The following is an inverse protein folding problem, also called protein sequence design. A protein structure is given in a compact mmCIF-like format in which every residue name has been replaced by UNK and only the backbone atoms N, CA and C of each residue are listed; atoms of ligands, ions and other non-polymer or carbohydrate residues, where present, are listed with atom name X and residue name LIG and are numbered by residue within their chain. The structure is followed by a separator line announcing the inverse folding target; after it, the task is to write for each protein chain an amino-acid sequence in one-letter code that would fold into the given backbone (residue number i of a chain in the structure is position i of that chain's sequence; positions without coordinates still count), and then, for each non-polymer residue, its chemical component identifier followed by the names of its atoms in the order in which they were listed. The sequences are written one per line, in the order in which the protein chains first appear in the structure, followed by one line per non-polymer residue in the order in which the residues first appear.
data_IF_662576228708
#
_entry.id   IF_662576228708
#
_cell.length_a   1.000
_cell.length_b   1.000
_cell.length_c   1.000
_cell.angle_alpha   90.00
_cell.angle_beta   90.00
_cell.angle_gamma   90.00
#
_symmetry.space_group_name_H-M   'P 1'
#
loop_
_entity.id
_entity.type
_entity.pdbx_description
1 polymer ?
#
# COMPACT_ATOMS: atom_id res chain seq x y z
N UNK A 1 -25.76 6.63 -26.64
CA UNK A 1 -25.89 8.24 -25.98
C UNK A 1 -23.77 7.47 -25.51
N UNK A 2 -23.26 7.92 -26.80
CA UNK A 2 -21.82 7.58 -26.14
C UNK A 2 -21.40 8.14 -24.61
N UNK A 3 -20.53 7.79 -23.87
CA UNK A 3 -19.92 7.66 -22.50
C UNK A 3 -18.85 8.79 -23.34
N UNK A 4 -19.20 10.01 -23.34
CA UNK A 4 -17.66 10.51 -23.25
C UNK A 4 -16.90 10.33 -21.73
N UNK A 5 -15.80 9.94 -21.86
CA UNK A 5 -14.85 9.74 -20.95
C UNK A 5 -14.43 10.52 -20.21
N UNK A 6 -15.26 11.01 -19.62
CA UNK A 6 -13.65 12.00 -18.38
C UNK A 6 -12.39 11.28 -18.38
N UNK A 7 -11.35 11.58 -18.47
CA UNK A 7 -10.01 11.28 -19.09
C UNK A 7 -9.62 10.86 -17.41
N UNK A 8 -10.15 9.71 -17.53
CA UNK A 8 -9.61 8.32 -16.66
C UNK A 8 -8.24 8.76 -16.51
N UNK A 9 -7.24 8.65 -15.22
CA UNK A 9 -5.58 8.31 -15.39
C UNK A 9 -5.28 7.34 -16.57
N UNK A 10 -4.77 7.57 -17.18
CA UNK A 10 -4.22 6.43 -18.30
C UNK A 10 -2.98 6.18 -17.67
N UNK A 11 -2.75 5.25 -17.66
CA UNK A 11 -1.63 4.13 -16.34
C UNK A 11 -0.76 3.97 -17.37
N UNK A 12 -0.71 4.31 -18.88
CA UNK A 12 -0.28 4.03 -20.01
C UNK A 12 0.53 5.52 -20.29
N UNK A 13 -0.09 6.64 -20.37
CA UNK A 13 0.59 7.89 -20.10
C UNK A 13 0.77 8.64 -19.20
N UNK A 14 0.90 8.51 -18.06
CA UNK A 14 1.49 8.56 -16.43
C UNK A 14 1.72 7.74 -15.97
N UNK A 15 2.73 7.09 -15.60
CA UNK A 15 2.72 5.31 -15.03
C UNK A 15 3.76 6.48 -14.21
N UNK A 16 3.91 6.09 -12.96
CA UNK A 16 4.89 6.20 -12.07
C UNK A 16 6.08 5.56 -12.71
N UNK A 17 6.92 6.47 -12.97
CA UNK A 17 8.19 5.55 -13.91
C UNK A 17 8.86 4.49 -13.14
N UNK A 18 8.39 4.17 -11.88
CA UNK A 18 9.43 3.33 -11.51
C UNK A 18 8.39 2.18 -11.32
N UNK A 19 7.42 1.94 -11.46
CA UNK A 19 6.70 0.62 -10.81
C UNK A 19 5.79 0.13 -12.12
N UNK A 20 6.31 1.07 -13.22
CA UNK A 20 5.04 0.38 -14.28
C UNK A 20 5.97 0.07 -15.83
N UNK A 21 7.45 -0.04 -15.56
CA UNK A 21 8.48 -0.58 -16.48
C UNK A 21 7.83 -2.22 -17.17
N UNK A 22 7.02 -2.61 -16.45
CA UNK A 22 6.74 -4.18 -16.52
C UNK A 22 5.40 -4.32 -17.41
N UNK A 23 4.79 -3.22 -17.13
CA UNK A 23 3.32 -3.72 -18.24
C UNK A 23 3.09 -3.86 -19.15
N UNK A 24 3.91 -3.65 -20.00
CA UNK A 24 4.20 -3.79 -21.59
C UNK A 24 4.52 -5.33 -21.51
N UNK A 25 5.67 -5.47 -21.18
CA UNK A 25 5.80 -6.98 -20.91
C UNK A 25 4.83 -8.17 -20.38
N UNK A 26 4.17 -7.81 -19.58
CA UNK A 26 3.65 -8.79 -18.92
C UNK A 26 1.78 -8.70 -19.91
N UNK A 27 1.60 -7.69 -20.74
CA UNK A 27 0.60 -7.80 -21.75
C UNK A 27 0.99 -8.29 -22.63
N UNK A 28 2.18 -8.48 -23.32
CA UNK A 28 2.88 -9.36 -23.93
C UNK A 28 3.31 -11.30 -23.77
N UNK A 29 3.17 -11.28 -22.34
CA UNK A 29 3.52 -12.53 -21.57
C UNK A 29 1.51 -12.83 -21.69
N UNK A 30 0.79 -11.99 -22.01
CA UNK A 30 -0.31 -12.37 -21.62
C UNK A 30 -1.49 -12.15 -20.62
N UNK A 31 -0.47 -11.57 -19.51
CA UNK A 31 -1.16 -11.21 -18.17
C UNK A 31 -2.23 -10.03 -18.85
N UNK A 32 -3.28 -10.39 -18.03
CA UNK A 32 -4.18 -9.69 -18.22
C UNK A 32 -4.20 -7.91 -17.07
N UNK A 33 -3.93 -6.65 -17.31
CA UNK A 33 -3.65 -5.85 -16.55
C UNK A 33 -4.78 -4.95 -16.35
N UNK A 34 -5.33 -4.98 -14.74
CA UNK A 34 -6.89 -4.45 -14.52
C UNK A 34 -6.20 -2.68 -13.94
N UNK A 35 -6.51 -2.13 -14.84
CA UNK A 35 -6.24 -0.51 -14.30
C UNK A 35 -7.48 -0.21 -13.24
N UNK A 36 -7.31 -0.12 -11.58
CA UNK A 36 -7.99 0.11 -11.20
C UNK A 36 -8.39 1.74 -11.61
N UNK A 37 -10.15 1.90 -12.70
CA UNK A 37 -10.42 3.26 -12.49
C UNK A 37 -10.90 3.75 -11.77
N UNK A 38 -10.83 5.47 -11.29
CA UNK A 38 -10.88 6.68 -10.55
C UNK A 38 -12.12 7.09 -11.33
N UNK A 39 -13.27 7.20 -11.13
CA UNK A 39 -13.86 7.57 -11.44
C UNK A 39 -15.20 7.30 -10.04
N UNK A 40 -16.59 7.51 -10.02
CA UNK A 40 -17.52 7.52 -8.80
C UNK A 40 -17.62 6.49 -8.50
N UNK A 41 -16.76 5.17 -8.65
CA UNK A 41 -17.17 4.08 -8.72
C UNK A 41 -15.44 2.76 -8.71
N UNK A 42 -14.80 3.27 -7.50
CA UNK A 42 -14.11 2.25 -7.50
C UNK A 42 -14.97 0.48 -7.26
N UNK A 43 -14.66 -0.02 -8.05
CA UNK A 43 -15.84 -0.93 -8.15
C UNK A 43 -14.73 -2.11 -8.10
N UNK A 44 -15.28 -3.18 -6.97
CA UNK A 44 -14.40 -4.23 -6.45
C UNK A 44 -14.51 -5.54 -8.05
N UNK A 45 -13.27 -5.70 -7.55
CA UNK A 45 -12.92 -7.04 -8.94
C UNK A 45 -12.93 -8.15 -8.04
N UNK A 46 -13.66 -9.35 -8.91
CA UNK A 46 -13.91 -10.46 -7.96
C UNK A 46 -12.90 -11.29 -9.11
N UNK A 47 -12.18 -12.70 -8.72
CA UNK A 47 -11.10 -13.30 -9.43
C UNK A 47 -10.47 -14.01 -8.34
N UNK A 48 -10.94 -15.67 -9.02
CA UNK A 48 -10.18 -16.56 -8.41
C UNK A 48 -10.69 -16.62 -6.71
N UNK A 49 -11.90 -16.10 -6.76
CA UNK A 49 -12.65 -16.25 -4.96
C UNK A 49 -11.87 -15.05 -3.97
N UNK A 50 -11.13 -14.18 -5.09
CA UNK A 50 -10.79 -13.10 -4.28
C UNK A 50 -11.60 -11.98 -4.49
N UNK A 51 -11.74 -11.05 -3.70
CA UNK A 51 -12.64 -9.69 -4.09
C UNK A 51 -11.00 -8.61 -3.72
N UNK A 52 -11.14 -8.00 -4.83
CA UNK A 52 -9.96 -6.89 -5.15
C UNK A 52 -10.91 -5.28 -4.69
N UNK A 53 -10.84 -4.81 -3.55
CA UNK A 53 -11.43 -3.39 -3.58
C UNK A 53 -10.18 -2.52 -4.10
N UNK A 54 -9.50 -1.31 -4.65
CA UNK A 54 -9.16 -0.38 -5.10
C UNK A 54 -9.29 1.20 -4.37
N UNK A 55 -8.69 1.88 -3.48
CA UNK A 55 -9.42 3.11 -2.77
C UNK A 55 -7.68 3.99 -3.50
N UNK A 56 -8.60 5.59 -3.22
CA UNK A 56 -7.50 6.21 -3.52
C UNK A 56 -6.93 6.39 -2.39
N UNK A 57 -5.04 6.99 -2.96
CA UNK A 57 -4.30 7.21 -1.76
C UNK A 57 -4.14 8.87 -2.00
N UNK A 58 -5.07 9.65 -1.40
CA UNK A 58 -5.11 11.28 -1.53
C UNK A 58 -5.40 11.56 -0.36
N UNK A 59 -4.64 13.12 -0.42
CA UNK A 59 -5.16 14.18 0.93
C UNK A 59 -6.36 14.38 1.00
N UNK A 60 -7.01 14.95 2.05
CA UNK A 60 -8.35 15.46 2.48
C UNK A 60 -8.84 16.21 1.63
N UNK A 61 -8.14 17.23 0.55
CA UNK A 61 -8.11 18.28 -0.25
C UNK A 61 -7.81 17.71 -1.37
N UNK A 62 -7.85 16.15 -1.82
CA UNK A 62 -7.36 15.19 -2.74
C UNK A 62 -6.49 15.06 -4.04
N UNK A 63 -5.21 16.09 -3.56
CA UNK A 63 -3.92 15.93 -3.78
C UNK A 63 -3.61 14.29 -3.68
N UNK A 64 -2.93 13.81 -5.08
CA UNK A 64 -2.47 12.73 -4.95
C UNK A 64 -1.31 12.32 -3.27
N UNK A 65 -0.78 11.80 -2.54
CA UNK A 65 -0.19 11.36 -1.60
C UNK A 65 1.22 10.76 -2.06
N UNK A 66 1.71 10.49 -3.25
CA UNK A 66 3.11 9.88 -4.45
C UNK A 66 3.38 11.46 -5.14
N UNK A 67 4.81 11.45 -5.08
CA UNK A 67 5.23 12.25 -6.38
C UNK A 67 6.37 11.72 -7.54
N UNK A 68 6.35 12.06 -8.66
CA UNK A 68 7.24 11.41 -9.25
C UNK A 68 8.91 12.21 -8.38
N UNK A 69 9.80 11.63 -9.17
CA UNK A 69 10.89 12.59 -8.88
C UNK A 69 10.97 13.64 -9.51
N UNK A 70 10.32 13.87 -10.63
CA UNK A 70 10.21 15.62 -11.51
C UNK A 70 9.37 16.49 -10.12
N UNK A 71 8.60 15.79 -9.39
CA UNK A 71 8.11 16.35 -8.11
C UNK A 71 6.58 16.43 -8.95
N UNK A 72 6.08 16.05 -10.32
CA UNK A 72 4.63 16.03 -10.80
C UNK A 72 3.98 15.20 -9.78
N UNK A 73 2.47 15.08 -8.92
CA UNK A 73 1.80 14.12 -8.43
C UNK A 73 1.70 13.09 -9.48
N UNK A 74 1.54 11.62 -8.50
CA UNK A 74 1.14 10.69 -9.29
C UNK A 74 0.11 9.73 -8.86
N UNK A 75 -1.06 9.38 -9.46
CA UNK A 75 -2.34 8.63 -9.18
C UNK A 75 -1.76 6.96 -8.19
N UNK A 76 -1.69 7.00 -7.26
CA UNK A 76 -1.49 6.16 -6.19
C UNK A 76 -3.08 5.36 -5.75
N UNK A 77 -2.63 4.15 -5.56
CA UNK A 77 -3.71 3.67 -4.91
C UNK A 77 -3.60 2.29 -4.02
N UNK A 78 -4.29 2.24 -2.75
CA UNK A 78 -4.43 1.15 -1.83
C UNK A 78 -5.18 0.25 -2.14
N UNK A 79 -5.26 -1.27 -1.96
CA UNK A 79 -6.15 -2.49 -2.23
C UNK A 79 -6.52 -2.97 -0.87
N UNK A 80 -7.96 -2.96 -1.08
CA UNK A 80 -8.75 -3.98 0.33
C UNK A 80 -8.85 -5.22 -0.74
N UNK A 81 -7.96 -6.50 -0.09
CA UNK A 81 -8.16 -7.89 -0.51
C UNK A 81 -9.01 -8.22 0.23
N UNK A 82 -10.05 -9.19 -0.27
CA UNK A 82 -11.22 -10.36 0.56
C UNK A 82 -10.48 -11.47 0.08
N UNK A 83 -10.46 -12.81 0.55
CA UNK A 83 -11.02 -13.92 0.22
C UNK A 83 -11.40 -14.71 1.76
N UNK A 84 -11.89 -15.70 1.71
CA UNK A 84 -12.71 -16.79 2.54
C UNK A 84 -10.98 -16.84 3.55
N UNK A 85 -10.47 -17.82 3.01
CA UNK A 85 -9.48 -18.42 3.84
C UNK A 85 -8.44 -17.51 4.43
N UNK A 86 -7.91 -16.37 4.00
CA UNK A 86 -7.24 -15.54 3.92
C UNK A 86 -8.06 -14.07 5.11
N UNK A 87 -9.36 -13.94 4.87
CA UNK A 87 -10.25 -13.10 5.44
C UNK A 87 -9.83 -11.67 4.59
N UNK A 88 -9.28 -10.33 5.63
CA UNK A 88 -9.50 -9.25 4.58
C UNK A 88 -7.50 -8.68 4.81
N UNK A 89 -7.19 -8.08 3.92
CA UNK A 89 -5.78 -7.69 3.53
C UNK A 89 -5.69 -6.43 3.10
N UNK A 90 -5.04 -5.72 3.73
CA UNK A 90 -4.56 -4.20 3.41
C UNK A 90 -3.24 -4.35 2.64
N UNK A 91 -3.23 -3.88 1.30
CA UNK A 91 -1.80 -3.82 0.75
C UNK A 91 -2.05 -2.32 0.14
N UNK A 92 -1.02 -1.70 0.43
CA UNK A 92 -0.78 0.09 0.59
C UNK A 92 1.31 0.03 0.27
N UNK A 93 1.34 0.67 -0.32
CA UNK A 93 2.66 1.00 -1.15
C UNK A 93 2.49 2.53 -1.30
N UNK A 94 3.69 3.06 -1.70
CA UNK A 94 3.92 4.84 -2.13
C UNK A 94 2.80 5.68 -1.85
N UNK A 95 3.06 5.94 -0.31
CA UNK A 95 2.34 7.53 -0.53
C UNK A 95 2.88 8.03 1.30
N UNK A 96 2.21 9.13 1.06
CA UNK A 96 3.21 10.27 2.84
C UNK A 96 1.93 9.78 3.19
N UNK A 97 0.82 9.53 3.36
CA UNK A 97 -0.14 9.03 4.69
C UNK A 97 -1.86 8.60 4.07
N UNK A 98 -2.23 7.83 4.86
CA UNK A 98 -3.16 7.36 4.79
C UNK A 98 -4.52 7.94 5.34
N UNK A 99 -5.49 8.33 5.05
CA UNK A 99 -7.08 9.00 5.47
C UNK A 99 -7.41 8.13 5.93
N UNK A 100 -7.74 7.21 5.17
CA UNK A 100 -8.81 5.94 5.80
C UNK A 100 -8.66 4.90 7.06
N UNK A 101 -9.92 4.62 7.18
CA UNK A 101 -9.93 3.65 8.68
C UNK A 101 -10.30 2.46 8.37
N UNK A 102 -10.31 1.24 8.34
CA UNK A 102 -10.75 0.27 8.31
C UNK A 102 -10.97 -0.32 9.20
N UNK A 103 -12.21 -1.80 9.15
CA UNK A 103 -12.79 -2.00 10.32
C UNK A 103 -12.64 -3.60 9.75
N UNK A 104 -11.98 -4.74 10.91
CA UNK A 104 -12.07 -6.26 10.60
C UNK A 104 -10.73 -6.77 9.37
N UNK A 105 -9.57 -5.76 9.67
CA UNK A 105 -8.54 -6.32 9.02
C UNK A 105 -7.89 -7.57 9.74
N UNK A 106 -7.47 -8.28 8.79
CA UNK A 106 -6.66 -9.48 9.25
C UNK A 106 -5.02 -9.31 9.27
N UNK A 107 -4.58 -8.46 7.96
CA UNK A 107 -3.29 -8.59 7.32
C UNK A 107 -3.02 -7.30 6.91
N UNK A 108 -2.31 -6.23 7.59
CA UNK A 108 -2.06 -5.23 6.14
C UNK A 108 -0.41 -5.48 5.98
N UNK A 109 -0.11 -5.64 4.60
CA UNK A 109 1.13 -5.30 3.72
C UNK A 109 1.18 -3.56 3.51
N UNK A 110 2.37 -3.14 4.35
CA UNK A 110 2.33 -1.53 4.15
C UNK A 110 3.87 -1.51 3.77
N UNK A 111 3.83 -0.43 3.05
CA UNK A 111 5.32 0.91 2.94
C UNK A 111 5.40 1.49 3.75
N UNK A 112 6.60 0.76 4.11
CA UNK A 112 7.47 1.54 5.04
C UNK A 112 8.97 2.05 5.34
N UNK A 113 8.92 3.26 4.48
CA UNK A 113 9.83 3.68 3.67
C UNK A 113 11.64 4.12 4.82
N UNK A 114 10.71 5.00 5.34
CA UNK A 114 12.16 5.68 5.95
C UNK A 114 11.93 5.94 7.60
N UNK A 115 12.62 6.45 8.49
CA UNK A 115 12.84 6.74 10.09
C UNK A 115 13.35 8.52 9.37
N UNK A 116 12.53 9.77 10.00
CA UNK A 116 13.02 10.62 10.42
C UNK A 116 14.38 11.13 10.66
N UNK A 117 14.75 10.64 11.86
CA UNK A 117 15.65 10.80 12.17
C UNK A 117 17.02 10.00 11.51
N UNK A 118 17.08 9.48 10.35
CA UNK A 118 17.61 8.61 9.34
C UNK A 118 17.87 9.87 8.20
N UNK A 119 17.39 10.29 7.89
CA UNK A 119 16.91 11.26 6.43
C UNK A 119 17.86 12.83 6.88
N UNK A 120 19.24 12.35 5.81
CA UNK A 120 19.82 13.57 5.58
C UNK A 120 19.04 14.49 4.69
N UNK A 121 18.70 15.95 5.64
CA UNK A 121 17.67 16.60 4.98
C UNK A 121 18.24 17.91 4.34
N UNK A 122 20.10 17.66 4.18
CA UNK A 122 21.04 18.69 3.22
C UNK A 122 20.74 17.71 1.59
N UNK A 123 19.97 16.88 1.60
CA UNK A 123 19.95 15.86 0.07
C UNK A 123 18.70 16.60 -0.30
N UNK A 124 19.48 16.61 -1.48
CA UNK A 124 18.11 17.19 -2.55
C UNK A 124 17.33 16.63 -2.82
N UNK A 125 17.11 14.82 -2.51
CA UNK A 125 16.47 14.18 -2.93
C UNK A 125 15.28 13.86 -1.33
N UNK A 126 15.58 14.59 -0.19
CA UNK A 126 14.96 14.52 0.85
C UNK A 126 13.64 14.97 0.98
N UNK A 127 12.84 15.54 -0.07
CA UNK A 127 11.75 16.26 -0.68
C UNK A 127 10.46 15.68 -0.93
N UNK A 128 11.75 14.22 -2.17
CA UNK A 128 10.72 13.08 -2.51
C UNK A 128 10.60 11.69 -1.81
N UNK A 129 11.34 11.62 -0.79
CA UNK A 129 11.21 11.11 0.42
C UNK A 129 9.95 11.46 1.40
N UNK A 130 9.72 12.44 1.26
CA UNK A 130 9.19 12.64 2.93
C UNK A 130 7.40 13.11 1.50
N UNK A 131 7.25 13.33 0.09
CA UNK A 131 6.27 13.76 -0.29
C UNK A 131 5.70 12.24 -1.17
N UNK A 132 6.37 10.88 -1.03
CA UNK A 132 6.44 10.29 -1.86
C UNK A 132 6.02 8.45 -0.51
N UNK A 133 6.65 8.87 0.82
CA UNK A 133 6.51 7.36 1.18
C UNK A 133 6.52 7.79 2.49
N UNK A 134 6.21 6.96 3.13
CA UNK A 134 5.47 6.48 4.72
C UNK A 134 6.59 6.71 5.40
N UNK A 135 6.19 7.55 6.82
CA UNK A 135 7.50 7.00 7.81
C UNK A 135 7.49 5.93 8.48
N UNK A 136 8.19 5.47 9.48
CA UNK A 136 7.73 4.52 10.27
C UNK A 136 6.69 5.00 11.69
N UNK A 137 6.92 6.29 12.11
CA UNK A 137 5.90 6.88 12.81
C UNK A 137 4.28 7.40 12.27
N UNK A 138 4.35 7.80 11.06
CA UNK A 138 2.81 7.81 10.63
C UNK A 138 1.91 6.58 10.19
N UNK A 139 3.12 5.23 9.92
CA UNK A 139 2.94 3.59 9.44
C UNK A 139 2.19 3.11 11.09
N UNK A 140 2.92 3.49 12.36
CA UNK A 140 2.64 2.66 13.31
C UNK A 140 1.17 3.73 13.78
N UNK A 141 1.20 4.60 13.62
CA UNK A 141 -0.25 5.79 13.62
C UNK A 141 -1.49 5.26 13.49
N UNK A 142 -0.93 4.63 11.47
CA UNK A 142 -2.07 4.33 10.48
C UNK A 142 -2.28 2.49 11.85
N UNK A 143 -1.31 2.17 11.55
CA UNK A 143 -1.65 0.65 12.03
C UNK A 143 -2.66 0.74 13.72
N UNK A 144 -1.98 1.50 14.30
CA UNK A 144 -2.56 1.83 15.55
C UNK A 144 -4.51 2.08 15.96
N UNK A 145 -4.40 2.83 14.73
CA UNK A 145 -6.21 3.41 14.67
C UNK A 145 -6.82 2.35 13.52
N UNK A 146 -6.24 0.72 12.87
CA UNK A 146 -6.96 -0.25 12.32
C UNK A 146 -6.46 -1.24 12.79
N UNK A 147 -6.03 -0.96 14.39
CA UNK A 147 -5.42 -2.55 14.95
C UNK A 147 -7.02 -2.81 15.84
N UNK A 148 -6.89 -4.21 15.65
CA UNK A 148 -8.34 -4.80 16.42
C UNK A 148 -8.19 -6.21 16.45
N UNK A 149 -8.76 -6.90 17.54
CA UNK A 149 -8.32 -8.23 18.15
C UNK A 149 -8.67 -9.47 16.48
N UNK A 150 -9.01 -9.07 15.31
CA UNK A 150 -8.73 -9.74 14.21
C UNK A 150 -7.37 -9.24 13.48
N UNK A 151 -6.44 -8.78 13.67
CA UNK A 151 -5.62 -8.47 13.04
C UNK A 151 -4.01 -9.25 13.63
N UNK A 152 -3.13 -10.01 12.42
CA UNK A 152 -3.06 -11.05 12.93
C UNK A 152 -1.63 -10.78 12.21
N UNK A 153 -1.53 -10.14 10.82
CA UNK A 153 -0.02 -9.53 10.55
C UNK A 153 -0.09 -8.58 10.18
N UNK A 154 0.74 -7.95 10.68
CA UNK A 154 1.83 -6.72 9.92
C UNK A 154 3.43 -6.53 9.32
N UNK A 155 2.87 -6.60 8.15
CA UNK A 155 4.13 -7.09 6.94
C UNK A 155 4.44 -5.18 6.42
N UNK A 156 5.59 -4.84 6.93
CA UNK A 156 6.52 -3.51 6.07
C UNK A 156 7.19 -4.61 5.12
N UNK A 157 7.13 -3.54 4.15
CA UNK A 157 7.88 -4.07 2.90
C UNK A 157 8.51 -1.79 2.00
N UNK A 158 8.91 -2.07 1.22
CA UNK A 158 9.47 -0.72 0.46
C UNK A 158 10.76 0.03 1.28
N UNK A 159 11.22 -0.71 2.18
CA UNK A 159 12.15 -0.16 3.36
C UNK A 159 13.46 0.78 2.33
N UNK A 160 13.74 1.97 2.86
CA UNK A 160 15.20 2.66 2.23
C UNK A 160 16.39 1.78 2.56
N UNK A 161 17.34 1.45 2.08
CA UNK A 161 18.70 1.15 2.22
C UNK A 161 19.36 1.83 2.79
N UNK A 162 19.27 3.41 3.01
CA UNK A 162 19.78 4.62 3.97
C UNK A 162 19.25 4.81 4.26
N UNK A 163 17.92 5.05 4.62
CA UNK A 163 16.96 5.87 5.59
C UNK A 163 16.52 4.78 6.47
N UNK A 164 16.42 3.57 6.41
CA UNK A 164 15.44 2.54 7.11
C UNK A 164 16.44 1.78 8.04
N UNK A 165 16.04 1.21 9.34
CA UNK A 165 16.45 0.36 9.64
C UNK A 165 15.53 -0.61 10.51
N UNK A 166 15.64 -1.80 9.65
CA UNK A 166 14.82 -3.10 9.84
C UNK A 166 14.52 -3.50 11.42
N UNK A 167 15.72 -3.64 12.12
CA UNK A 167 15.46 -3.65 13.82
C UNK A 167 14.11 -3.01 14.21
N UNK A 168 14.64 -2.05 14.06
CA UNK A 168 14.12 -0.70 14.69
C UNK A 168 12.70 -0.25 14.59
N UNK A 169 11.86 -0.77 13.09
CA UNK A 169 10.88 -0.27 12.64
C UNK A 169 10.02 -1.57 13.44
N UNK A 170 11.05 -3.01 13.06
CA UNK A 170 9.85 -4.03 13.76
C UNK A 170 9.55 -3.85 15.33
N UNK A 171 10.71 -2.79 16.40
CA UNK A 171 10.34 -2.70 17.66
C UNK A 171 9.41 -1.81 17.77
N UNK A 172 9.95 -0.47 16.71
CA UNK A 172 8.79 0.33 17.15
C UNK A 172 7.34 0.23 16.55
N UNK A 173 7.14 -1.01 15.34
CA UNK A 173 6.01 -1.12 15.13
C UNK A 173 5.38 -2.14 16.12
N UNK A 174 6.16 -3.36 16.50
CA UNK A 174 5.11 -4.06 17.85
C UNK A 174 4.94 -3.10 19.31
N UNK A 175 5.02 -2.07 19.41
CA UNK A 175 4.50 -1.13 20.45
C UNK A 175 3.34 -0.42 19.84
N UNK A 176 2.89 -0.61 18.24
CA UNK A 176 1.80 0.00 17.95
C UNK A 176 0.55 -1.47 17.76
N UNK A 177 0.92 -2.15 18.35
CA UNK A 177 0.00 -3.28 17.74
C UNK A 177 -0.40 -4.29 19.20
N UNK A 178 -1.48 -5.03 19.04
CA UNK A 178 -1.93 -5.62 20.40
C UNK A 178 -1.87 -7.13 20.02
N UNK A 179 -0.55 -7.37 19.86
CA UNK A 179 -0.68 -9.24 19.59
C UNK A 179 -0.65 -9.42 18.21
N UNK A 180 -0.17 -8.93 17.44
CA UNK A 180 -0.40 -9.58 16.05
C UNK A 180 1.49 -9.45 15.17
N UNK A 181 1.79 -10.25 14.87
CA UNK A 181 2.77 -10.97 14.43
C UNK A 181 3.45 -9.25 13.56
N UNK A 182 4.21 -9.25 13.68
CA UNK A 182 5.43 -8.04 13.02
C UNK A 182 6.05 -8.43 12.45
N UNK A 183 6.74 -7.92 10.64
CA UNK A 183 7.88 -8.79 10.11
C UNK A 183 7.61 -7.42 8.92
N UNK A 184 9.19 -7.51 8.41
CA UNK A 184 9.72 -7.15 7.92
C UNK A 184 9.66 -7.75 5.97
N UNK A 185 9.00 -7.71 4.94
CA UNK A 185 9.27 -8.73 4.02
C UNK A 185 10.64 -8.29 3.62
N UNK A 186 11.25 -9.55 3.02
CA UNK A 186 12.59 -10.26 2.31
C UNK A 186 12.57 -10.77 1.29
N UNK A 187 13.09 -10.77 0.51
CA UNK A 187 13.19 -12.02 -0.76
C UNK A 187 12.98 -13.35 -0.19
N UNK A 188 12.43 -14.04 -0.99
CA UNK A 188 12.43 -15.66 -0.64
C UNK A 188 11.89 -15.70 0.94
N UNK A 189 11.32 -15.02 1.85
CA UNK A 189 10.13 -15.19 3.16
C UNK A 189 8.88 -15.30 2.45
N UNK A 190 8.08 -16.03 3.06
CA UNK A 190 6.89 -16.44 2.73
C UNK A 190 6.14 -15.90 4.44
N UNK A 191 4.57 -16.03 4.21
CA UNK A 191 3.66 -15.78 5.27
C UNK A 191 2.44 -16.44 5.13
N UNK A 192 2.33 -17.32 6.33
CA UNK A 192 0.82 -17.80 6.01
C UNK A 192 -0.24 -17.34 6.81
N UNK A 193 -1.07 -16.64 5.48
CA UNK A 193 -2.43 -15.61 5.34
C UNK A 193 -3.53 -16.38 6.07
N UNK A 194 -4.04 -17.05 6.75
CA UNK A 194 -4.75 -17.97 7.54
C UNK A 194 -5.90 -17.05 8.22
N UNK A 195 -7.23 -17.25 7.97
CA UNK A 195 -8.02 -16.24 8.60
C UNK A 195 -8.24 -17.14 10.04
N UNK A 196 -7.67 -16.80 11.07
CA UNK A 196 -8.47 -18.00 12.36
C UNK A 196 -9.91 -18.14 12.40
N UNK A 197 -10.84 -17.37 12.27
CA UNK A 197 -12.11 -17.45 11.84
C UNK A 197 -12.62 -18.29 11.31
N UNK A 198 -11.92 -19.29 10.40
CA UNK A 198 -12.39 -19.89 9.80
C UNK A 198 -12.78 -21.48 10.65
N UNK A 199 -14.29 -21.75 10.71
CA UNK A 199 -14.20 -22.66 11.47
C UNK A 199 -13.88 -23.79 10.61
N UNK A 200 -13.50 -24.94 10.91
CA UNK A 200 -13.06 -25.65 9.65
C UNK A 200 -14.37 -26.43 9.68
N UNK A 201 -15.46 -27.06 10.23
CA UNK A 201 -16.51 -27.14 10.83
C UNK A 201 -17.69 -26.38 9.89
#
# INVERSE_FOLDING_TARGET
MGYKGDKGCDYKSHPPLDHSKSVEDFEAMGIQILAPYLGDSCKPINMGGFTVKPFDLTTIDGSWTHTNADGTECPCYGFLITHKEMGRMLYITDTELIKWRFKGINHILLGVNYDKDLVDTDNPKANHVFRGHLSIDTACDFVKANDSYSLQNVIMCHLSSENADKYSFIAKMKNAVNGANVDVAVAGKSWDLKNPNECPF
#
